data_IF_636081186175
#
_entry.id   IF_636081186175
#
_cell.length_a   1.000
_cell.length_b   1.000
_cell.length_c   1.000
_cell.angle_alpha   90.00
_cell.angle_beta   90.00
_cell.angle_gamma   90.00
#
_symmetry.space_group_name_H-M   'P 1'
#
loop_
_entity.id
_entity.type
_entity.pdbx_description
1 polymer ?
#
# COMPACT_ATOMS: atom_id res chain seq x y z
N UNK A 1 27.20 -2.62 3.14
CA UNK A 1 25.85 -2.02 3.58
C UNK A 1 25.52 -2.16 4.59
N UNK A 2 25.24 -3.64 5.04
CA UNK A 2 25.13 -3.87 6.43
C UNK A 2 25.89 -3.31 7.65
N UNK A 3 27.26 -2.70 7.50
CA UNK A 3 27.13 -2.42 8.97
C UNK A 3 27.25 -0.30 8.98
N UNK A 4 26.77 -0.15 8.02
CA UNK A 4 26.27 0.78 7.47
C UNK A 4 24.59 1.13 8.07
N UNK A 5 23.84 0.15 8.54
CA UNK A 5 22.27 0.02 8.41
C UNK A 5 22.25 -0.34 10.15
N UNK A 6 23.35 -1.02 10.23
CA UNK A 6 23.37 -1.58 11.51
C UNK A 6 23.83 0.06 12.49
N UNK A 7 24.74 0.66 12.07
CA UNK A 7 25.19 2.16 12.68
C UNK A 7 23.88 2.91 12.75
N UNK A 8 23.14 3.02 11.46
CA UNK A 8 22.28 4.05 11.45
C UNK A 8 21.27 3.91 12.54
N UNK A 9 20.57 2.41 12.77
CA UNK A 9 20.04 1.22 13.40
C UNK A 9 20.42 2.04 14.90
N UNK A 10 21.56 1.69 15.30
CA UNK A 10 22.09 2.15 17.01
C UNK A 10 22.09 3.63 17.22
N UNK A 11 21.91 4.48 16.20
CA UNK A 11 22.28 6.08 16.10
C UNK A 11 20.46 6.69 16.90
N UNK A 12 19.30 5.54 15.83
CA UNK A 12 18.17 5.64 16.28
C UNK A 12 17.50 5.19 17.83
N UNK A 13 18.07 4.23 17.76
CA UNK A 13 17.66 3.29 19.11
C UNK A 13 18.32 4.52 20.08
N UNK A 14 19.52 4.91 20.19
CA UNK A 14 20.16 6.18 21.31
C UNK A 14 19.18 7.09 21.07
N UNK A 15 19.05 8.18 19.95
CA UNK A 15 17.85 9.23 19.52
C UNK A 15 16.52 8.62 20.21
N UNK A 16 15.84 7.64 20.27
CA UNK A 16 14.87 7.10 20.76
C UNK A 16 14.75 7.23 22.23
N UNK A 17 16.04 6.34 22.97
CA UNK A 17 16.08 6.49 24.10
C UNK A 17 16.43 8.04 24.83
N UNK A 18 17.05 8.90 24.24
CA UNK A 18 17.67 10.10 24.81
C UNK A 18 15.98 11.28 24.09
N UNK A 19 15.66 11.19 23.17
CA UNK A 19 14.69 12.48 23.43
C UNK A 19 13.42 12.29 23.44
N UNK A 20 12.84 10.89 23.41
CA UNK A 20 11.40 10.51 23.87
C UNK A 20 11.03 10.34 25.23
N UNK A 21 9.91 11.30 25.25
CA UNK A 21 9.62 11.41 26.69
C UNK A 21 8.74 10.36 27.11
N UNK A 22 9.14 9.79 28.35
CA UNK A 22 8.08 8.78 29.03
C UNK A 22 6.81 9.25 28.77
N UNK A 23 6.39 8.83 28.34
CA UNK A 23 4.69 8.59 28.17
C UNK A 23 4.06 8.00 28.96
N UNK A 24 2.96 8.51 30.62
CA UNK A 24 2.49 7.30 31.38
C UNK A 24 1.51 6.60 29.88
N UNK A 25 1.24 5.20 30.49
CA UNK A 25 0.85 4.57 30.55
C UNK A 25 -0.99 4.74 30.45
N UNK A 26 -1.85 4.93 29.24
CA UNK A 26 -3.20 6.05 29.49
C UNK A 26 -3.69 4.18 30.05
N UNK A 27 -5.02 4.16 30.45
CA UNK A 27 -5.98 3.06 30.86
C UNK A 27 -5.68 1.91 29.88
N UNK A 28 -5.32 0.82 30.02
CA UNK A 28 -5.49 -0.52 29.50
C UNK A 28 -6.92 -0.26 29.18
N UNK A 29 -6.89 -0.85 27.94
CA UNK A 29 -8.21 -1.24 27.38
C UNK A 29 -8.33 -3.13 27.31
N UNK A 30 -9.19 -3.37 27.41
CA UNK A 30 -9.53 -4.81 27.60
C UNK A 30 -9.04 -5.41 26.15
N UNK A 31 -8.16 -6.24 26.14
CA UNK A 31 -8.00 -7.01 24.87
C UNK A 31 -9.32 -7.47 23.81
N UNK A 32 -10.20 -7.63 24.65
CA UNK A 32 -11.95 -8.67 24.10
C UNK A 32 -12.12 -7.45 23.33
N UNK A 33 -11.80 -6.31 23.84
CA UNK A 33 -12.63 -4.82 23.55
C UNK A 33 -12.23 -4.83 22.30
N UNK A 34 -10.75 -4.50 22.19
CA UNK A 34 -10.22 -3.90 20.57
C UNK A 34 -10.87 -5.11 19.45
N UNK A 35 -10.71 -6.28 20.14
CA UNK A 35 -10.61 -7.25 19.05
C UNK A 35 -11.89 -7.61 18.59
N UNK A 36 -12.99 -6.95 19.30
CA UNK A 36 -14.36 -6.76 19.14
C UNK A 36 -14.72 -5.96 17.71
N UNK A 37 -13.70 -4.94 17.89
CA UNK A 37 -13.68 -3.63 17.14
C UNK A 37 -13.24 -4.19 15.34
N UNK A 38 -12.97 -5.23 15.24
CA UNK A 38 -11.99 -5.78 14.35
C UNK A 38 -13.16 -6.42 13.34
N UNK A 39 -14.19 -6.97 14.04
CA UNK A 39 -15.79 -7.41 13.27
C UNK A 39 -16.46 -6.44 12.70
N UNK A 40 -15.98 -5.07 13.22
CA UNK A 40 -17.08 -4.03 12.20
C UNK A 40 -16.89 -3.80 11.01
N UNK A 41 -17.68 -3.45 10.37
CA UNK A 41 -17.76 -3.44 9.11
C UNK A 41 -16.96 -2.32 8.74
N UNK A 42 -16.86 -1.50 8.97
CA UNK A 42 -15.83 -0.84 8.24
C UNK A 42 -14.76 -0.58 8.61
N UNK A 43 -14.27 -1.41 9.61
CA UNK A 43 -12.96 -1.84 10.07
C UNK A 43 -12.17 -3.08 9.14
N UNK A 44 -13.05 -3.85 8.81
CA UNK A 44 -13.01 -4.87 7.63
C UNK A 44 -12.56 -4.40 6.59
N UNK A 45 -13.72 -3.37 5.85
CA UNK A 45 -13.82 -2.88 4.79
C UNK A 45 -11.64 -2.22 4.73
N UNK A 46 -11.88 -1.30 5.81
CA UNK A 46 -10.61 -0.61 5.81
C UNK A 46 -9.38 -1.70 5.46
N UNK A 47 -9.69 -2.94 6.74
CA UNK A 47 -8.40 -4.14 5.98
C UNK A 47 -8.07 -4.06 4.89
N UNK A 48 -9.36 -4.82 4.17
CA UNK A 48 -9.60 -5.16 3.18
C UNK A 48 -8.78 -4.14 1.98
N UNK A 49 -9.09 -3.11 1.84
CA UNK A 49 -8.33 -2.20 1.13
C UNK A 49 -6.50 -2.12 1.17
N UNK A 50 -6.36 -2.18 2.74
CA UNK A 50 -5.01 -2.60 2.91
C UNK A 50 -4.67 -3.76 2.88
N UNK A 51 -5.23 -4.70 2.21
CA UNK A 51 -4.60 -6.41 2.14
C UNK A 51 -4.40 -5.70 0.13
N UNK A 52 -5.51 -5.64 -0.40
CA UNK A 52 -5.44 -5.50 -1.88
C UNK A 52 -5.03 -4.30 -3.01
N UNK A 53 -4.97 -2.96 -2.01
CA UNK A 53 -4.21 -2.35 -2.50
C UNK A 53 -2.35 -1.99 -2.80
N UNK A 54 -1.82 -2.64 -1.28
CA UNK A 54 -0.44 -2.93 -1.66
C UNK A 54 0.00 -4.13 -2.61
N UNK A 55 -0.98 -5.36 -2.21
CA UNK A 55 -1.25 -6.64 -3.05
C UNK A 55 -0.69 -6.23 -4.35
N UNK A 56 -1.79 -5.23 -5.22
CA UNK A 56 -1.56 -4.94 -6.55
C UNK A 56 -0.10 -4.30 -6.77
N UNK A 57 0.83 -3.95 -6.04
CA UNK A 57 1.72 -3.09 -6.02
C UNK A 57 3.06 -4.79 -6.19
N UNK A 58 2.79 -5.15 -5.11
CA UNK A 58 3.50 -6.38 -4.84
C UNK A 58 3.63 -7.27 -6.07
N UNK A 59 2.38 -7.46 -6.88
CA UNK A 59 2.05 -8.42 -7.64
C UNK A 59 3.32 -7.96 -9.36
N UNK A 60 3.53 -7.23 -9.43
CA UNK A 60 3.86 -6.48 -9.99
C UNK A 60 5.70 -6.74 -9.59
N UNK A 61 6.12 -6.12 -8.68
CA UNK A 61 7.29 -5.38 -8.02
C UNK A 61 8.58 -6.59 -7.71
N UNK A 62 8.12 -7.70 -6.95
CA UNK A 62 8.18 -9.13 -6.71
C UNK A 62 9.31 -9.49 -8.30
N UNK A 63 8.50 -9.59 -9.12
CA UNK A 63 8.87 -10.31 -10.67
C UNK A 63 9.92 -8.70 -11.73
N UNK A 64 9.90 -7.56 -11.16
CA UNK A 64 10.33 -6.59 -11.90
C UNK A 64 12.08 -6.97 -12.35
N UNK A 65 12.69 -7.99 -11.75
CA UNK A 65 14.04 -7.59 -12.32
C UNK A 65 14.05 -9.05 -13.35
N UNK A 66 13.67 -10.18 -13.54
CA UNK A 66 13.40 -11.08 -15.07
C UNK A 66 12.43 -10.48 -16.11
N UNK A 67 11.00 -9.93 -15.26
CA UNK A 67 10.70 -8.38 -16.33
C UNK A 67 10.98 -7.67 -17.11
N UNK A 68 11.95 -7.06 -16.61
CA UNK A 68 13.07 -5.97 -17.14
C UNK A 68 13.67 -6.26 -17.65
N UNK A 69 14.76 -7.55 -17.74
CA UNK A 69 15.43 -8.21 -18.86
C UNK A 69 15.28 -9.02 -19.34
N UNK A 70 13.86 -9.64 -19.69
CA UNK A 70 13.93 -10.47 -20.59
C UNK A 70 12.39 -9.99 -21.43
N UNK A 71 11.82 -8.90 -20.71
CA UNK A 71 10.56 -8.39 -21.77
C UNK A 71 11.08 -6.97 -22.36
N UNK A 72 11.97 -6.40 -21.43
CA UNK A 72 12.11 -4.86 -21.62
C UNK A 72 13.68 -4.87 -22.10
N UNK A 73 14.35 -5.89 -22.37
CA UNK A 73 15.69 -6.09 -22.53
C UNK A 73 16.89 -4.96 -21.85
N UNK A 74 16.50 -5.01 -20.50
CA UNK A 74 16.95 -3.83 -19.73
C UNK A 74 18.94 -5.46 -19.46
N UNK A 75 20.02 -4.36 -19.31
CA UNK A 75 21.10 -5.06 -18.90
C UNK A 75 20.69 -4.83 -17.27
N UNK A 76 22.03 -5.28 -16.41
CA UNK A 76 21.97 -5.74 -14.88
C UNK A 76 22.39 -4.30 -14.73
N UNK A 77 23.23 -3.95 -15.22
CA UNK A 77 23.46 -2.07 -14.79
C UNK A 77 22.13 -1.25 -15.23
N UNK A 78 21.51 -1.51 -16.25
CA UNK A 78 20.16 -0.70 -16.65
C UNK A 78 19.45 -0.90 -15.34
N UNK A 79 19.29 -2.43 -14.83
CA UNK A 79 18.00 -2.46 -13.37
C UNK A 79 18.80 -1.37 -12.48
N UNK A 80 20.16 -1.07 -12.26
CA UNK A 80 20.59 -0.95 -11.09
C UNK A 80 19.64 0.88 -11.06
N UNK A 81 20.28 1.13 -12.36
CA UNK A 81 19.17 2.75 -12.63
C UNK A 81 18.09 2.84 -12.53
N UNK A 82 17.17 1.22 -12.69
CA UNK A 82 15.75 1.48 -12.74
C UNK A 82 15.75 1.75 -10.94
N UNK A 83 16.50 0.32 -10.57
CA UNK A 83 16.20 0.82 -9.12
C UNK A 83 16.40 2.02 -7.94
N UNK A 84 16.90 3.18 -8.79
CA UNK A 84 17.26 4.66 -8.70
C UNK A 84 15.47 5.15 -8.77
N UNK A 85 15.29 4.94 -9.69
CA UNK A 85 13.90 5.49 -10.21
C UNK A 85 12.73 5.39 -9.78
N UNK A 86 12.81 4.07 -9.28
CA UNK A 86 12.18 3.20 -8.57
C UNK A 86 12.23 3.78 -7.07
N UNK A 87 13.32 4.03 -6.27
CA UNK A 87 13.35 4.74 -5.06
C UNK A 87 13.02 6.05 -4.95
N UNK A 88 13.35 6.63 -6.07
CA UNK A 88 12.72 8.31 -6.76
C UNK A 88 11.13 8.16 -6.01
N UNK A 89 10.31 7.09 -7.10
CA UNK A 89 9.31 7.25 -7.10
C UNK A 89 8.39 6.97 -5.65
N UNK A 90 8.79 5.78 -5.10
CA UNK A 90 8.42 6.12 -3.77
C UNK A 90 8.96 6.85 -2.25
N UNK A 91 9.78 7.84 -2.85
CA UNK A 91 9.65 8.96 -2.19
C UNK A 91 8.36 10.23 -2.74
N UNK A 92 8.86 10.56 -3.50
CA UNK A 92 7.32 11.07 -4.67
C UNK A 92 6.02 10.72 -4.03
N UNK A 93 5.63 9.33 -3.91
CA UNK A 93 4.60 8.82 -3.41
C UNK A 93 4.27 9.09 -2.17
N UNK A 94 5.36 8.65 -0.82
CA UNK A 94 5.27 8.80 0.27
C UNK A 94 4.48 10.43 0.70
N UNK A 95 5.62 11.03 -0.23
CA UNK A 95 4.94 12.84 -0.04
C UNK A 95 3.93 13.13 0.01
N UNK A 96 3.54 12.78 -1.55
CA UNK A 96 2.32 13.17 -2.16
C UNK A 96 0.92 12.80 -1.64
N UNK A 97 1.45 11.44 -1.14
CA UNK A 97 -0.03 10.31 -0.71
C UNK A 97 -0.24 11.32 0.56
N UNK A 98 0.66 11.91 1.59
CA UNK A 98 0.70 12.00 3.04
C UNK A 98 -0.01 13.44 2.82
N UNK A 99 0.56 14.25 1.85
CA UNK A 99 0.39 15.81 1.76
C UNK A 99 -1.24 16.01 1.39
N UNK A 100 -1.99 14.70 0.50
CA UNK A 100 -3.31 14.74 0.16
C UNK A 100 -4.06 13.99 0.43
N UNK A 101 -3.57 13.00 1.46
CA UNK A 101 -4.52 12.58 2.41
C UNK A 101 -5.03 13.23 3.43
N UNK A 102 -4.32 14.44 4.17
CA UNK A 102 -4.82 15.54 5.26
C UNK A 102 -6.09 16.37 4.70
N UNK A 103 -5.96 16.54 3.00
CA UNK A 103 -6.94 17.37 2.78
C UNK A 103 -8.05 16.45 1.70
N UNK A 104 -8.44 15.38 1.65
CA UNK A 104 -9.34 14.22 1.11
C UNK A 104 -8.61 13.18 0.92
N UNK A 105 -8.96 12.32 2.20
CA UNK A 105 -8.58 10.77 2.30
C UNK A 105 -9.25 10.02 1.57
N UNK A 106 -10.70 9.94 0.89
CA UNK A 106 -11.32 9.49 0.52
C UNK A 106 -11.09 9.70 -1.14
N UNK A 107 -10.89 10.96 -1.69
CA UNK A 107 -10.23 11.41 -2.46
C UNK A 107 -9.02 11.41 -2.98
N UNK A 108 -8.02 11.02 -2.28
CA UNK A 108 -6.52 10.39 -2.50
C UNK A 108 -6.62 9.01 -2.97
N UNK A 109 -7.28 7.98 -2.03
CA UNK A 109 -7.67 6.81 -2.43
C UNK A 109 -8.21 6.58 -3.68
N UNK A 110 -8.98 7.13 -4.06
CA UNK A 110 -9.77 6.72 -5.42
C UNK A 110 -8.77 6.99 -6.48
N UNK A 111 -7.82 8.44 -6.59
CA UNK A 111 -6.88 8.81 -7.45
C UNK A 111 -5.60 8.05 -7.20
N UNK A 112 -5.37 7.63 -6.19
CA UNK A 112 -4.29 6.86 -6.03
C UNK A 112 -4.16 5.14 -6.73
N UNK A 113 -5.35 4.36 -6.17
CA UNK A 113 -5.78 3.38 -6.53
C UNK A 113 -5.96 2.94 -8.37
N UNK A 114 -6.98 4.08 -8.50
CA UNK A 114 -7.09 4.11 -9.92
C UNK A 114 -6.04 4.66 -10.96
N UNK A 115 -5.42 5.51 -10.53
CA UNK A 115 -4.00 5.52 -11.30
C UNK A 115 -3.11 4.47 -11.45
N UNK A 116 -2.92 3.82 -10.07
CA UNK A 116 -1.79 2.34 -9.55
C UNK A 116 -2.63 1.47 -11.06
N UNK A 117 -4.27 1.35 -11.17
CA UNK A 117 -4.64 -0.39 -11.82
C UNK A 117 -4.61 0.51 -13.39
N UNK A 118 -4.71 1.85 -14.02
CA UNK A 118 -4.07 2.73 -14.82
C UNK A 118 -2.54 2.01 -15.62
N UNK A 119 -1.67 2.71 -14.67
CA UNK A 119 -0.07 2.55 -14.70
C UNK A 119 0.35 1.14 -15.10
N UNK A 120 -0.36 0.50 -14.35
CA UNK A 120 0.03 -1.49 -14.24
C UNK A 120 -0.49 -2.25 -15.64
N UNK A 121 -1.66 -1.43 -15.54
CA UNK A 121 -2.24 -1.92 -17.39
C UNK A 121 -1.44 -1.22 -18.49
N UNK A 122 -1.12 0.02 -18.38
CA UNK A 122 0.19 0.70 -19.16
C UNK A 122 1.38 -0.05 -19.26
N UNK A 123 2.05 -0.23 -18.03
CA UNK A 123 3.15 -1.20 -18.36
C UNK A 123 2.90 -2.70 -18.16
N UNK A 124 2.12 -3.67 -18.67
CA UNK A 124 1.31 -4.51 -18.75
C UNK A 124 1.57 -4.62 -20.53
N UNK A 125 0.73 -3.63 -21.22
CA UNK A 125 0.40 -3.13 -22.83
C UNK A 125 2.29 -2.84 -23.70
N UNK A 126 2.63 -1.93 -22.60
CA UNK A 126 4.29 -1.20 -23.35
C UNK A 126 5.29 -1.87 -22.80
N UNK A 127 5.40 -3.22 -22.12
CA UNK A 127 6.69 -3.59 -21.23
C UNK A 127 7.44 -3.65 -22.30
N UNK A 128 7.70 -3.69 -23.59
CA UNK A 128 8.84 -4.34 -24.28
C UNK A 128 9.57 -2.92 -24.75
N UNK A 129 8.88 -2.17 -24.56
CA UNK A 129 8.94 -0.54 -25.07
C UNK A 129 9.99 -0.25 -23.41
N UNK A 130 11.04 0.42 -23.17
CA UNK A 130 12.28 0.51 -22.07
C UNK A 130 11.69 1.81 -21.71
N UNK A 131 11.25 2.81 -22.03
CA UNK A 131 11.20 4.47 -22.20
C UNK A 131 9.70 4.18 -21.35
N UNK A 132 8.62 3.50 -21.66
CA UNK A 132 7.20 3.04 -21.43
C UNK A 132 7.36 2.36 -20.15
N UNK A 133 8.32 1.25 -20.08
CA UNK A 133 8.76 0.40 -18.17
C UNK A 133 9.45 1.28 -17.71
N UNK A 134 10.28 2.13 -17.71
CA UNK A 134 10.88 2.69 -17.10
C UNK A 134 9.88 4.01 -16.51
N UNK A 135 9.62 4.46 -16.88
CA UNK A 135 8.24 5.77 -16.78
C UNK A 135 7.09 4.36 -15.92
N UNK A 136 6.78 3.10 -16.24
CA UNK A 136 6.02 2.93 -15.36
C UNK A 136 5.86 2.23 -13.74
N UNK A 137 7.75 1.85 -14.15
CA UNK A 137 8.41 1.30 -12.89
C UNK A 137 8.08 2.46 -11.78
N UNK A 138 8.52 3.90 -12.28
CA UNK A 138 8.20 5.37 -11.44
C UNK A 138 7.33 5.29 -10.87
N UNK A 139 5.85 5.88 -12.12
CA UNK A 139 4.67 5.26 -11.73
C UNK A 139 4.11 4.55 -10.61
N UNK A 140 4.51 3.37 -11.18
CA UNK A 140 3.81 2.35 -10.02
C UNK A 140 4.24 2.72 -8.50
N UNK A 141 6.02 2.92 -8.61
CA UNK A 141 6.35 3.81 -7.31
C UNK A 141 5.73 4.58 -6.51
N UNK A 142 5.39 5.35 -7.43
CA UNK A 142 5.16 6.39 -6.75
C UNK A 142 3.35 6.62 -6.40
N UNK A 143 2.64 5.48 -7.12
CA UNK A 143 1.45 5.45 -6.99
C UNK A 143 0.91 4.35 -5.74
N UNK A 144 1.53 3.49 -6.09
CA UNK A 144 1.46 2.24 -4.43
C UNK A 144 2.00 2.88 -3.91
N UNK A 145 3.05 3.67 -3.55
CA UNK A 145 3.13 4.34 -2.26
C UNK A 145 2.36 5.39 -1.41
N UNK A 146 1.86 6.26 -2.77
CA UNK A 146 0.82 7.32 -2.15
C UNK A 146 -0.48 6.63 -1.33
N UNK A 147 -0.88 5.16 -1.45
CA UNK A 147 -1.80 4.55 -1.23
C UNK A 147 -1.53 4.48 0.65
N UNK A 148 -0.30 4.68 0.79
CA UNK A 148 0.10 3.83 2.29
C UNK A 148 -0.52 4.78 3.32
N UNK A 149 0.13 5.84 3.37
CA UNK A 149 -0.50 7.36 4.15
C UNK A 149 -2.12 7.56 4.11
N UNK A 150 -2.63 7.29 2.91
CA UNK A 150 -4.15 7.17 3.37
C UNK A 150 -5.04 6.09 4.09
N UNK A 151 -4.35 5.09 3.58
CA UNK A 151 -4.97 3.49 3.79
C UNK A 151 -4.67 3.75 5.30
N UNK A 152 -2.89 4.12 6.08
CA UNK A 152 -3.17 3.22 7.35
C UNK A 152 -3.95 4.63 7.73
N UNK A 153 -4.13 6.09 7.89
CA UNK A 153 -5.28 6.80 8.02
C UNK A 153 -6.79 6.65 8.59
N UNK A 154 -6.98 5.87 7.31
CA UNK A 154 -8.21 5.30 7.34
C UNK A 154 -8.59 4.26 8.46
N UNK A 155 -7.47 3.42 8.84
CA UNK A 155 -7.63 2.33 9.02
C UNK A 155 -7.58 2.59 10.82
N UNK A 156 -6.38 3.71 10.85
CA UNK A 156 -6.72 4.35 12.85
C UNK A 156 -7.82 4.94 12.65
N UNK A 157 -8.40 5.47 11.91
CA UNK A 157 -9.72 6.48 12.51
C UNK A 157 -10.64 5.23 12.50
N UNK A 158 -10.88 4.19 11.71
CA UNK A 158 -12.13 3.34 11.86
C UNK A 158 -12.21 2.52 13.37
N UNK A 159 -10.70 2.03 13.32
CA UNK A 159 -10.40 1.34 15.04
C UNK A 159 -10.66 1.91 15.61
N UNK A 160 -10.09 3.41 16.06
CA UNK A 160 -10.21 3.75 16.94
C UNK A 160 -11.61 4.18 17.41
N UNK A 161 -12.74 4.84 16.41
CA UNK A 161 -13.41 4.74 16.48
C UNK A 161 -14.72 3.92 16.47
N UNK A 162 -14.52 2.35 16.66
CA UNK A 162 -14.79 1.44 17.07
C UNK A 162 -14.13 0.69 18.33
N UNK A 163 -13.29 1.01 18.91
CA UNK A 163 -12.96 0.82 20.49
C UNK A 163 -11.26 0.19 20.36
N UNK A 164 -10.77 0.08 19.04
CA UNK A 164 -9.36 -0.40 19.34
C UNK A 164 -8.13 0.54 18.99
N UNK A 165 -8.07 1.80 19.58
CA UNK A 165 -7.16 2.10 18.79
C UNK A 165 -5.74 2.08 19.07
N UNK A 166 -5.32 0.98 20.21
CA UNK A 166 -4.08 0.41 20.05
C UNK A 166 -3.79 -0.38 19.18
N UNK A 167 -4.28 -1.75 19.00
CA UNK A 167 -4.19 -2.40 18.36
C UNK A 167 -3.95 -2.27 16.27
N UNK A 168 -5.03 -0.96 16.26
CA UNK A 168 -5.51 -0.78 14.71
C UNK A 168 -3.86 -0.57 13.74
N UNK A 169 -2.39 0.27 14.51
CA UNK A 169 -1.49 0.16 13.67
C UNK A 169 -0.78 -1.22 13.53
N UNK A 170 -1.05 -2.22 14.62
CA UNK A 170 -0.26 -3.19 14.40
C UNK A 170 -1.04 -4.36 13.40
N UNK A 171 -2.12 -4.27 13.66
CA UNK A 171 -3.08 -5.27 12.46
C UNK A 171 -3.07 -4.50 11.20
N UNK A 172 -3.07 -3.24 11.30
CA UNK A 172 -3.29 -2.97 10.19
C UNK A 172 -1.85 -3.06 9.34
N UNK A 173 -0.29 -3.55 9.67
CA UNK A 173 0.92 -3.73 8.78
C UNK A 173 1.11 -5.27 8.85
N UNK A 174 0.32 -6.08 9.98
CA UNK A 174 0.15 -6.93 9.72
C UNK A 174 -0.63 -7.27 8.39
N UNK A 175 -2.07 -6.53 7.96
CA UNK A 175 -3.07 -7.31 6.99
C UNK A 175 -2.19 -6.46 5.73
N UNK A 176 -1.10 -5.38 5.35
CA UNK A 176 0.15 -4.73 4.41
C UNK A 176 0.55 -5.97 4.05
N UNK A 177 1.33 -7.08 5.08
CA UNK A 177 2.16 -7.87 4.70
C UNK A 177 1.79 -9.29 4.36
N UNK A 178 0.47 -9.50 4.79
CA UNK A 178 -0.68 -10.19 3.96
C UNK A 178 -0.74 -9.86 2.82
N UNK A 179 -1.11 -8.43 2.72
CA UNK A 179 -1.22 -8.08 0.75
C UNK A 179 0.17 -8.26 0.18
N UNK A 180 1.09 -7.67 0.84
CA UNK A 180 2.68 -7.89 -0.03
C UNK A 180 2.54 -9.70 -0.44
N UNK A 181 2.28 -10.72 0.66
CA UNK A 181 2.57 -12.22 0.43
C UNK A 181 1.37 -11.99 -0.91
N UNK A 182 0.06 -12.07 -0.79
CA UNK A 182 -1.11 -12.18 -2.03
C UNK A 182 -0.68 -11.89 -3.41
N UNK A 183 0.05 -10.22 -3.44
CA UNK A 183 0.27 -9.91 -4.49
C UNK A 183 1.29 -10.75 -5.16
N UNK A 184 2.56 -11.31 -4.12
CA UNK A 184 3.64 -11.93 -4.80
C UNK A 184 2.95 -13.47 -5.63
N UNK A 185 1.88 -14.08 -4.65
CA UNK A 185 1.44 -15.37 -5.03
C UNK A 185 0.46 -14.97 -5.90
N UNK A 186 -0.21 -14.06 -6.39
CA UNK A 186 -1.24 -13.62 -7.50
C UNK A 186 -0.21 -13.87 -9.14
N UNK A 187 1.02 -12.83 -8.85
CA UNK A 187 2.10 -12.52 -9.58
C UNK A 187 2.46 -13.95 -10.04
N UNK A 188 2.85 -14.77 -9.52
CA UNK A 188 3.40 -16.17 -9.42
C UNK A 188 2.66 -16.96 -10.22
N UNK A 189 1.21 -16.98 -9.51
CA UNK A 189 0.37 -17.96 -10.30
C UNK A 189 -0.08 -17.45 -11.45
N UNK A 190 -0.34 -16.23 -12.07
CA UNK A 190 -0.18 -15.63 -13.17
C UNK A 190 1.05 -15.93 -14.29
N UNK A 191 2.50 -15.67 -13.75
CA UNK A 191 3.57 -16.45 -14.63
C UNK A 191 2.87 -18.00 -15.02
N UNK A 192 3.29 -18.84 -13.69
CA UNK A 192 3.02 -19.67 -13.58
C UNK A 192 1.84 -20.95 -14.63
N UNK A 193 1.06 -19.84 -14.83
CA UNK A 193 -0.10 -20.31 -15.55
C UNK A 193 -0.02 -20.49 -17.18
N UNK A 194 1.13 -19.58 -17.35
CA UNK A 194 1.97 -19.46 -18.78
C UNK A 194 1.39 -18.13 -19.13
N UNK A 195 0.88 -17.46 -18.63
CA UNK A 195 0.48 -15.87 -19.23
C UNK A 195 1.43 -15.01 -19.36
N UNK A 196 3.10 -15.11 -19.10
CA UNK A 196 3.84 -14.45 -19.53
C UNK A 196 4.41 -13.95 -18.21
N UNK A 197 5.89 -13.13 -18.11
CA UNK A 197 5.98 -12.31 -17.06
C UNK A 197 5.64 -10.83 -16.94
N UNK A 198 5.25 -10.47 -18.33
CA UNK A 198 4.10 -8.83 -18.15
C UNK A 198 3.18 -9.40 -17.26
N UNK A 199 2.60 -10.81 -17.15
CA UNK A 199 0.81 -11.23 -16.54
C UNK A 199 1.25 -10.75 -15.17
N UNK A 200 1.63 -10.58 -14.17
CA UNK A 200 1.70 -9.66 -12.73
C UNK A 200 1.50 -8.38 -12.71
N UNK A 201 1.37 -7.56 -13.97
CA UNK A 201 1.17 -6.40 -14.11
C UNK A 201 -0.61 -5.73 -14.00
N UNK A 202 -0.93 -7.04 -15.45
CA UNK A 202 -2.85 -6.86 -15.63
C UNK A 202 -3.16 -7.36 -13.95
N UNK A 203 -2.38 -8.31 -13.49
CA UNK A 203 -2.80 -9.15 -12.32
C UNK A 203 -3.18 -8.20 -11.10
N UNK A 204 -1.87 -6.88 -10.87
CA UNK A 204 -2.19 -6.62 -10.09
C UNK A 204 -3.48 -5.21 -10.13
N UNK A 205 -3.25 -4.94 -11.41
CA UNK A 205 -4.13 -4.09 -12.17
C UNK A 205 -5.75 -4.26 -11.23
N UNK A 206 -6.10 -5.59 -11.38
CA UNK A 206 -7.75 -6.37 -10.94
C UNK A 206 -7.38 -6.00 -9.64
N UNK A 207 -6.48 -6.53 -8.70
CA UNK A 207 -6.51 -6.28 -7.37
C UNK A 207 -6.58 -4.98 -7.02
N UNK A 208 -6.12 -3.66 -7.82
CA UNK A 208 -6.36 -2.11 -7.58
C UNK A 208 -7.93 -1.87 -7.44
N UNK A 209 -8.17 -2.56 -8.68
CA UNK A 209 -9.51 -2.36 -8.78
C UNK A 209 -10.57 -2.80 -7.80
N UNK A 210 -9.83 -4.50 -7.01
CA UNK A 210 -10.82 -4.21 -6.06
C UNK A 210 -10.63 -3.49 -4.81
N UNK A 211 -9.38 -2.98 -4.63
CA UNK A 211 -9.29 -2.27 -3.67
C UNK A 211 -9.51 -0.94 -3.53
N UNK A 212 -10.34 -0.50 -5.07
CA UNK A 212 -10.46 0.78 -5.14
C UNK A 212 -12.77 0.63 -4.93
N UNK A 213 -13.14 -0.69 -5.42
CA UNK A 213 -14.62 -0.94 -5.24
C UNK A 213 -14.59 -0.95 -3.82
N UNK A 214 -13.92 -1.57 -2.59
CA UNK A 214 -13.96 -1.66 -1.54
C UNK A 214 -13.97 0.05 -0.94
N UNK A 215 -12.70 0.95 -0.99
CA UNK A 215 -12.82 2.15 -1.11
C UNK A 215 -14.44 3.06 -1.22
N UNK A 216 -14.95 2.50 -2.79
CA UNK A 216 -16.22 3.12 -2.78
C UNK A 216 -17.12 2.50 -1.84
N UNK A 217 -17.51 1.30 -1.30
CA UNK A 217 -17.88 0.77 -0.69
C UNK A 217 -18.17 1.40 1.12
N UNK A 218 -16.74 1.26 1.30
CA UNK A 218 -16.49 2.03 2.42
C UNK A 218 -16.89 3.36 2.59
N UNK A 219 -16.83 4.59 1.42
CA UNK A 219 -16.95 5.72 1.11
C UNK A 219 -18.65 5.72 1.47
N UNK A 220 -19.29 5.39 0.93
CA UNK A 220 -21.13 5.66 0.60
C UNK A 220 -21.67 4.84 2.14
N UNK A 221 -20.76 3.95 2.74
CA UNK A 221 -21.53 3.23 3.88
C UNK A 221 -21.00 4.07 5.40
N UNK A 222 -20.45 5.07 5.07
CA UNK A 222 -19.99 6.09 6.17
C UNK A 222 -21.12 7.60 5.93
N UNK A 223 -21.67 7.96 4.85
CA UNK A 223 -21.93 8.64 4.90
C UNK A 223 -23.66 8.20 5.35
N UNK A 224 -24.10 7.05 4.55
CA UNK A 224 -25.28 6.61 5.30
C UNK A 224 -25.19 6.74 6.96
N UNK A 225 -24.40 6.54 7.64
CA UNK A 225 -24.37 6.25 9.17
C UNK A 225 -24.72 7.30 9.32
N UNK A 226 -24.03 8.35 8.76
CA UNK A 226 -24.29 9.74 9.49
C UNK A 226 -25.31 10.72 9.26
N UNK A 227 -26.04 10.54 8.08
CA UNK A 227 -27.15 11.09 7.45
C UNK A 227 -28.30 10.08 8.51
N UNK A 228 -28.24 9.28 9.11
CA UNK A 228 -29.29 8.72 10.12
C UNK A 228 -29.08 9.26 11.42
N UNK A 229 -27.38 9.42 12.36
CA UNK A 229 -27.23 9.69 13.20
C UNK A 229 -27.51 11.68 13.57
N UNK A 230 -28.17 12.26 12.17
CA UNK A 230 -28.56 13.32 12.11
C UNK A 230 -30.64 14.23 11.78
N UNK A 231 -30.82 12.50 11.79
CA UNK A 231 -32.53 12.53 11.87
C UNK A 231 -32.97 11.89 12.61
N UNK A 232 -32.33 11.72 14.31
CA UNK A 232 -32.39 11.42 15.38
C UNK A 232 -32.37 12.72 16.35
#
# INVERSE_FOLDING_TARGET
VFWLIAGIGLITVVSVALLVPRIEAGKAIALKTELRAFVDPQVLLAMGITVFGPAAFFTSITYIAPMMVEEAGFSDAGIAQLMILFGLGLAVGNWVGGRFADKSLFGTLFVTLAAQAAVLLVFWWGVENSVVASVSVFLMAAFGFATVSPIQKLVMDRASRAGAPTMAASVNIGMFNLGNAIGAWVGGAAIAAGFGLASPNWAGALLSLVALGLAAVAWVSADQKYSTARAE
#
